data_IF_528466285309
#
_entry.id   IF_528466285309
#
_cell.length_a   1.000
_cell.length_b   1.000
_cell.length_c   1.000
_cell.angle_alpha   90.00
_cell.angle_beta   90.00
_cell.angle_gamma   90.00
#
_symmetry.space_group_name_H-M   'P 1'
#
loop_
_entity.id
_entity.type
_entity.pdbx_description
1 polymer ?
#
# COMPACT_ATOMS: atom_id res chain seq x y z
N UNK A 1 38.95 -10.19 10.81
CA UNK A 1 38.84 -11.63 11.53
C UNK A 1 37.52 -12.31 10.89
N UNK A 2 37.70 -13.35 9.92
CA UNK A 2 36.31 -14.00 9.64
C UNK A 2 35.57 -14.89 10.94
N UNK A 3 34.03 -14.20 10.55
CA UNK A 3 33.19 -14.22 11.90
C UNK A 3 32.64 -15.46 11.44
N UNK A 4 32.84 -16.42 13.03
CA UNK A 4 32.27 -17.66 12.93
C UNK A 4 31.11 -17.90 12.33
N UNK A 5 30.46 -18.63 11.77
CA UNK A 5 28.96 -18.70 10.62
C UNK A 5 27.81 -18.90 12.07
N UNK A 6 26.91 -18.33 11.48
CA UNK A 6 25.64 -18.22 12.41
C UNK A 6 25.20 -18.94 12.44
N UNK A 7 24.77 -19.04 14.27
CA UNK A 7 24.49 -20.79 14.82
C UNK A 7 22.56 -20.73 14.82
N UNK A 8 22.29 -21.95 13.91
CA UNK A 8 21.46 -22.26 13.51
C UNK A 8 20.65 -22.93 14.65
N UNK A 9 19.28 -22.65 15.34
CA UNK A 9 18.56 -23.51 15.82
C UNK A 9 17.22 -23.59 15.40
N UNK A 10 16.63 -24.74 15.86
CA UNK A 10 15.13 -25.20 15.43
C UNK A 10 13.98 -24.36 16.67
N UNK A 11 13.03 -24.32 16.32
CA UNK A 11 12.04 -23.97 17.07
C UNK A 11 10.72 -24.53 16.83
N UNK A 12 9.93 -25.48 18.01
CA UNK A 12 8.99 -26.16 18.21
C UNK A 12 7.86 -25.28 18.16
N UNK A 13 6.86 -24.16 17.68
CA UNK A 13 5.69 -23.56 18.50
C UNK A 13 4.75 -24.01 18.38
N UNK A 14 4.15 -24.65 19.30
CA UNK A 14 3.00 -25.03 19.25
C UNK A 14 2.50 -26.65 18.21
N UNK A 15 3.42 -26.86 17.83
CA UNK A 15 3.55 -28.06 16.43
C UNK A 15 4.07 -27.24 15.41
N UNK A 16 4.36 -26.17 14.99
CA UNK A 16 4.91 -25.62 14.09
C UNK A 16 6.63 -25.62 14.21
N UNK A 17 7.06 -26.36 13.17
CA UNK A 17 8.89 -26.21 13.31
C UNK A 17 8.98 -25.10 12.33
N UNK A 18 9.76 -24.21 13.03
CA UNK A 18 10.68 -23.29 12.11
C UNK A 18 12.01 -23.23 12.74
N UNK A 19 13.19 -23.02 11.39
CA UNK A 19 14.72 -23.04 11.70
C UNK A 19 14.98 -21.13 11.40
N UNK A 20 16.02 -21.16 12.11
CA UNK A 20 16.21 -19.71 12.45
C UNK A 20 17.81 -19.49 12.70
N UNK A 21 18.14 -18.10 12.67
CA UNK A 21 19.51 -18.28 13.42
C UNK A 21 19.60 -17.57 14.84
N UNK A 22 20.74 -18.35 16.08
CA UNK A 22 20.69 -17.24 17.45
C UNK A 22 20.72 -15.81 16.99
N UNK A 23 21.00 -15.11 15.91
CA UNK A 23 21.23 -13.70 15.45
C UNK A 23 19.96 -13.09 15.37
N UNK A 24 18.94 -14.13 14.10
CA UNK A 24 17.43 -13.11 14.58
C UNK A 24 16.58 -13.41 15.63
N UNK A 25 16.71 -14.48 16.96
CA UNK A 25 15.90 -14.86 18.11
C UNK A 25 16.78 -13.58 18.63
N UNK A 26 17.87 -13.36 18.69
CA UNK A 26 18.00 -12.24 19.98
C UNK A 26 18.23 -10.69 19.08
N UNK A 27 17.92 -10.64 17.68
CA UNK A 27 17.53 -9.02 17.81
C UNK A 27 16.52 -7.90 18.94
N UNK A 28 16.31 -8.87 19.44
CA UNK A 28 15.44 -7.89 20.77
C UNK A 28 16.53 -8.55 21.70
N UNK A 29 16.89 -8.03 22.44
CA UNK A 29 17.56 -8.65 23.43
C UNK A 29 17.05 -8.84 24.76
N UNK A 30 16.12 -7.74 25.11
CA UNK A 30 14.77 -7.77 26.04
C UNK A 30 13.31 -8.83 25.67
N UNK A 31 13.63 -9.69 24.77
CA UNK A 31 12.30 -10.28 24.30
C UNK A 31 12.36 -11.46 24.72
N UNK A 32 11.26 -12.19 24.73
CA UNK A 32 11.50 -13.71 25.57
C UNK A 32 12.25 -14.99 24.66
N UNK A 33 11.84 -14.11 23.37
CA UNK A 33 12.96 -15.24 22.42
C UNK A 33 14.34 -15.22 22.54
N UNK A 34 15.16 -14.44 23.27
CA UNK A 34 16.54 -13.82 23.26
C UNK A 34 16.89 -14.61 24.78
N UNK A 35 15.82 -14.86 25.59
CA UNK A 35 16.06 -15.75 27.13
C UNK A 35 16.28 -17.30 26.63
N UNK A 36 15.90 -17.60 25.45
CA UNK A 36 16.00 -18.90 24.74
C UNK A 36 17.36 -19.27 24.16
N UNK A 37 18.59 -18.43 24.57
CA UNK A 37 19.70 -18.70 24.75
C UNK A 37 20.20 -18.49 25.76
N UNK A 38 19.87 -18.42 27.02
CA UNK A 38 19.99 -17.69 28.41
C UNK A 38 20.69 -19.35 28.65
N UNK A 39 21.68 -19.66 29.03
CA UNK A 39 22.07 -20.85 30.08
C UNK A 39 21.61 -21.28 31.07
N UNK A 40 21.27 -20.20 32.01
CA UNK A 40 20.32 -20.25 32.89
C UNK A 40 18.95 -20.80 33.18
N UNK A 41 18.19 -20.03 31.54
CA UNK A 41 17.13 -20.71 31.47
C UNK A 41 16.75 -21.83 31.18
N UNK A 42 16.49 -23.23 32.17
CA UNK A 42 15.73 -24.17 31.34
C UNK A 42 14.78 -24.37 30.72
N UNK A 43 14.61 -24.21 29.04
CA UNK A 43 13.67 -23.98 28.46
C UNK A 43 13.35 -25.31 27.96
N UNK A 44 12.17 -25.63 27.68
CA UNK A 44 11.80 -27.47 27.03
C UNK A 44 11.94 -27.26 26.02
N UNK A 45 12.39 -28.52 25.65
CA UNK A 45 12.86 -29.42 23.92
C UNK A 45 11.49 -30.32 23.66
N UNK A 46 11.65 -30.30 22.35
CA UNK A 46 11.23 -31.43 21.76
C UNK A 46 11.82 -32.42 21.66
N UNK A 47 11.54 -33.80 21.42
CA UNK A 47 12.18 -35.23 21.23
C UNK A 47 12.83 -35.15 20.14
N UNK A 48 13.55 -34.15 18.99
CA UNK A 48 14.11 -33.76 18.42
C UNK A 48 15.40 -32.48 18.63
N UNK A 49 15.46 -32.37 19.83
CA UNK A 49 16.12 -31.25 20.61
C UNK A 49 15.69 -29.44 19.96
N UNK A 50 14.62 -29.25 19.93
CA UNK A 50 14.17 -28.24 19.07
C UNK A 50 13.80 -27.43 20.23
N UNK A 51 13.59 -26.35 20.81
CA UNK A 51 13.01 -25.52 22.01
C UNK A 51 11.70 -25.94 21.41
N UNK A 52 11.13 -25.66 22.47
CA UNK A 52 9.65 -25.88 22.54
C UNK A 52 8.83 -24.31 23.16
N UNK A 53 8.04 -24.14 22.55
CA UNK A 53 7.43 -22.75 22.50
C UNK A 53 5.63 -23.44 22.89
N UNK A 54 4.84 -23.00 24.11
CA UNK A 54 3.17 -23.78 23.70
C UNK A 54 2.56 -22.57 23.53
N UNK A 55 2.68 -21.64 21.89
CA UNK A 55 1.89 -20.45 21.72
C UNK A 55 1.60 -20.91 19.78
N UNK A 56 1.03 -19.79 19.41
CA UNK A 56 0.27 -19.92 18.21
C UNK A 56 1.53 -20.65 16.74
N UNK A 57 1.55 -21.02 16.31
CA UNK A 57 2.90 -21.71 15.71
C UNK A 57 2.62 -20.87 14.01
N UNK A 58 1.17 -20.78 13.55
CA UNK A 58 0.69 -20.26 12.07
C UNK A 58 1.08 -18.89 13.00
N UNK A 59 0.65 -17.62 13.50
CA UNK A 59 1.16 -16.50 13.99
C UNK A 59 2.65 -16.45 13.86
N UNK A 60 3.38 -17.15 14.60
CA UNK A 60 4.42 -17.22 14.59
C UNK A 60 5.40 -16.65 13.84
N UNK A 61 4.70 -17.34 12.43
CA UNK A 61 5.62 -16.88 10.70
C UNK A 61 5.62 -15.35 10.84
N UNK A 62 4.80 -14.73 10.89
CA UNK A 62 5.02 -12.91 10.98
C UNK A 62 5.71 -12.18 12.25
N UNK A 63 5.57 -12.80 13.56
CA UNK A 63 6.89 -12.95 14.27
C UNK A 63 7.78 -12.77 14.33
N UNK A 64 8.59 -14.56 13.30
CA UNK A 64 9.46 -14.43 13.02
C UNK A 64 9.98 -13.52 12.07
N UNK A 65 9.67 -13.33 10.88
CA UNK A 65 9.58 -12.37 9.60
C UNK A 65 9.54 -10.60 9.88
N UNK A 66 9.22 -10.31 10.97
CA UNK A 66 9.66 -9.36 11.58
C UNK A 66 11.08 -9.32 12.16
N UNK A 67 11.27 -9.89 12.95
CA UNK A 67 12.28 -10.48 13.49
C UNK A 67 13.53 -10.56 12.12
N UNK A 68 13.51 -10.45 11.29
CA UNK A 68 13.80 -11.17 10.07
C UNK A 68 14.51 -9.94 9.60
N UNK A 69 13.33 -9.16 9.20
CA UNK A 69 13.36 -7.68 8.22
C UNK A 69 13.12 -6.53 9.00
N UNK A 70 12.82 -6.15 10.38
CA UNK A 70 12.39 -5.10 11.11
C UNK A 70 11.07 -4.60 10.74
N UNK A 71 10.38 -4.98 9.92
CA UNK A 71 8.68 -4.63 9.32
C UNK A 71 8.05 -5.74 9.49
N UNK A 72 6.63 -5.10 9.70
CA UNK A 72 5.12 -6.14 9.85
C UNK A 72 4.49 -5.97 8.24
N UNK A 73 4.52 -7.16 7.63
CA UNK A 73 4.15 -7.34 6.60
C UNK A 73 3.29 -8.73 6.22
N UNK A 74 2.20 -8.19 6.55
CA UNK A 74 0.39 -8.89 6.29
C UNK A 74 -0.14 -9.40 5.11
N UNK A 75 -0.48 -10.77 5.18
CA UNK A 75 -1.58 -10.92 3.95
C UNK A 75 -2.77 -9.24 3.47
N UNK A 76 -3.22 -9.09 2.79
CA UNK A 76 -3.84 -8.15 2.33
C UNK A 76 -5.60 -8.59 3.10
N UNK A 77 -5.89 -9.42 3.44
CA UNK A 77 -7.12 -10.12 3.85
C UNK A 77 -6.84 -10.65 5.17
N UNK A 78 -5.83 -10.27 5.92
CA UNK A 78 -5.55 -10.52 7.21
C UNK A 78 -6.45 -10.03 8.47
N UNK A 79 -6.76 -10.82 9.27
CA UNK A 79 -8.02 -10.68 10.21
C UNK A 79 -7.59 -10.95 11.59
N UNK A 80 -6.40 -11.68 11.41
CA UNK A 80 -6.14 -12.40 13.60
C UNK A 80 -5.07 -10.70 13.34
N UNK A 81 -5.63 -9.65 13.72
CA UNK A 81 -5.15 -8.29 14.17
C UNK A 81 -4.94 -8.86 15.81
N UNK A 82 -5.94 -9.21 16.33
CA UNK A 82 -5.82 -9.36 18.17
C UNK A 82 -5.15 -10.42 18.52
N UNK A 83 -5.12 -11.29 17.64
CA UNK A 83 -4.35 -12.74 17.71
C UNK A 83 -2.54 -12.34 17.75
N UNK A 84 -2.45 -11.77 16.68
CA UNK A 84 -0.93 -11.58 16.67
C UNK A 84 -0.42 -10.46 17.44
N UNK A 85 -1.46 -9.29 17.65
CA UNK A 85 -0.94 -8.97 19.29
C UNK A 85 -0.48 -9.40 20.28
N UNK A 86 -1.96 -10.27 20.54
CA UNK A 86 -1.16 -11.16 21.66
C UNK A 86 -0.32 -11.75 21.81
N UNK A 87 0.63 -12.24 20.48
CA UNK A 87 1.91 -13.06 20.65
C UNK A 87 2.56 -11.85 20.74
N UNK A 88 2.79 -11.01 20.12
CA UNK A 88 3.53 -9.92 19.98
C UNK A 88 3.77 -8.93 21.98
N UNK A 89 2.94 -9.27 21.93
CA UNK A 89 2.51 -9.40 23.96
C UNK A 89 3.59 -10.51 24.09
N UNK A 90 3.28 -11.74 24.20
CA UNK A 90 3.69 -12.57 25.15
C UNK A 90 5.26 -12.72 24.65
N UNK A 91 5.46 -12.77 23.48
CA UNK A 91 7.40 -12.69 23.07
C UNK A 91 7.85 -11.10 23.69
N UNK A 92 7.09 -9.95 24.01
CA UNK A 92 7.62 -8.64 24.52
C UNK A 92 8.63 -8.42 23.12
N UNK A 93 7.94 -7.93 21.77
CA UNK A 93 8.58 -7.92 21.02
C UNK A 93 7.88 -6.07 21.10
N UNK A 94 8.00 -4.83 21.71
CA UNK A 94 7.79 -3.56 21.38
C UNK A 94 7.04 -3.27 20.14
N UNK A 95 7.85 -3.41 19.43
CA UNK A 95 8.27 -2.15 17.83
C UNK A 95 6.77 -3.26 17.29
N UNK A 96 6.92 -4.61 17.62
CA UNK A 96 5.80 -5.59 16.56
C UNK A 96 4.61 -4.86 17.03
N UNK A 97 4.60 -5.15 18.59
CA UNK A 97 3.10 -4.31 19.32
C UNK A 97 2.61 -3.74 18.32
N UNK A 98 3.12 -2.45 18.61
CA UNK A 98 3.14 -0.93 18.30
C UNK A 98 2.61 -1.18 16.47
N UNK A 99 3.35 -1.80 15.76
CA UNK A 99 3.32 -2.19 14.49
C UNK A 99 2.48 -2.61 14.02
N UNK A 100 1.52 -3.81 14.76
CA UNK A 100 0.08 -4.49 14.66
C UNK A 100 -0.81 -4.01 15.03
N UNK A 101 -0.67 -2.79 16.30
CA UNK A 101 -2.02 -1.89 16.46
C UNK A 101 -1.95 -0.88 15.61
N UNK A 102 -1.11 -0.15 15.10
CA UNK A 102 -1.08 1.06 13.87
C UNK A 102 -1.79 0.18 12.71
N UNK A 103 -1.22 -0.88 12.68
CA UNK A 103 -1.80 -1.44 11.41
C UNK A 103 -3.52 -2.25 11.58
N UNK A 104 -3.59 -2.24 12.30
CA UNK A 104 -5.18 -2.94 13.14
C UNK A 104 -6.35 -1.68 12.96
N UNK A 105 -5.59 -0.17 13.31
CA UNK A 105 -6.01 0.83 13.70
C UNK A 105 -6.44 1.66 12.06
N UNK A 106 -5.48 1.41 10.70
CA UNK A 106 -5.50 1.34 9.84
C UNK A 106 -6.90 0.88 8.90
N UNK A 107 -6.36 -0.58 9.54
CA UNK A 107 -7.52 -1.66 9.16
C UNK A 107 -8.67 -1.11 9.44
N UNK A 108 -9.02 -0.36 10.62
CA UNK A 108 -10.85 -0.10 11.32
C UNK A 108 -10.91 1.17 10.42
N UNK A 109 -9.98 2.06 9.62
CA UNK A 109 -10.14 3.26 9.22
C UNK A 109 -10.47 2.79 7.55
N UNK A 110 -9.72 1.61 6.98
CA UNK A 110 -9.92 1.20 6.00
C UNK A 110 -11.47 0.77 5.18
N UNK A 111 -12.21 0.55 6.33
CA UNK A 111 -13.83 0.21 6.16
C UNK A 111 -14.37 1.47 6.06
N UNK A 112 -13.89 2.77 5.64
CA UNK A 112 -14.74 3.60 6.08
C UNK A 112 -14.26 4.42 4.61
N UNK A 113 -13.83 3.69 3.56
CA UNK A 113 -12.94 4.08 2.19
C UNK A 113 -12.14 5.29 1.83
N UNK A 114 -11.66 5.89 1.01
CA UNK A 114 -10.43 6.55 0.70
C UNK A 114 -10.85 8.30 1.31
N UNK A 115 -9.66 8.67 2.30
CA UNK A 115 -9.99 9.97 2.79
C UNK A 115 -10.15 10.89 1.44
N UNK A 116 -11.03 11.60 1.27
CA UNK A 116 -11.84 12.36 0.30
C UNK A 116 -12.03 13.97 0.84
N UNK A 117 -11.14 14.44 0.91
CA UNK A 117 -11.07 16.32 1.20
C UNK A 117 -11.32 16.97 -0.13
N UNK A 118 -12.25 17.84 0.18
CA UNK A 118 -12.43 18.93 -0.96
C UNK A 118 -12.28 20.18 0.09
N UNK A 119 -11.55 21.30 -1.06
CA UNK A 119 -11.29 22.71 -0.28
C UNK A 119 -11.75 23.41 -1.57
N UNK A 120 -12.41 24.45 -0.87
CA UNK A 120 -13.01 25.56 -1.58
C UNK A 120 -12.26 26.80 -0.99
N UNK A 121 -11.92 27.83 -1.86
CA UNK A 121 -11.22 29.42 -1.50
C UNK A 121 -11.83 30.40 -2.50
N UNK A 122 -12.35 31.15 -1.99
CA UNK A 122 -12.64 32.43 -2.78
C UNK A 122 -12.61 34.05 -1.62
N UNK A 123 -12.36 34.75 -2.89
CA UNK A 123 -12.24 36.12 -1.71
C UNK A 123 -13.27 36.59 -0.82
N UNK A 124 -14.83 35.95 -1.48
CA UNK A 124 -15.61 36.76 -0.17
C UNK A 124 -16.00 35.77 0.76
N UNK A 125 -15.76 34.45 0.04
CA UNK A 125 -16.16 33.19 1.41
C UNK A 125 -15.37 32.87 2.31
N UNK A 126 -14.04 33.08 1.97
CA UNK A 126 -12.64 32.75 3.31
C UNK A 126 -12.72 31.01 2.73
N UNK A 127 -11.89 30.06 3.28
CA UNK A 127 -11.11 29.63 2.85
C UNK A 127 -11.98 27.95 3.44
N UNK A 128 -12.63 26.87 2.52
CA UNK A 128 -13.91 25.94 3.22
C UNK A 128 -13.01 24.59 2.67
N UNK A 129 -12.96 23.77 4.19
CA UNK A 129 -12.42 22.48 3.99
C UNK A 129 -13.99 21.58 4.28
N UNK A 130 -14.31 20.33 3.25
CA UNK A 130 -15.15 19.80 3.97
C UNK A 130 -14.65 18.07 3.17
N UNK A 131 -15.33 17.54 4.16
CA UNK A 131 -15.02 16.09 4.23
C UNK A 131 -15.16 15.28 5.39
N UNK A 132 -14.45 13.72 5.54
CA UNK A 132 -14.57 13.26 7.26
C UNK A 132 -13.93 14.16 8.21
N UNK A 133 -15.03 14.31 9.14
CA UNK A 133 -15.22 15.27 10.33
C UNK A 133 -13.19 14.46 11.35
N UNK A 134 -13.11 13.33 11.30
CA UNK A 134 -11.55 13.00 11.96
C UNK A 134 -10.62 13.25 11.08
N UNK A 135 -10.84 13.34 9.71
CA UNK A 135 -9.23 14.24 8.80
C UNK A 135 -9.94 14.80 8.78
N UNK A 136 -10.56 16.23 9.14
CA UNK A 136 -10.27 17.67 8.95
C UNK A 136 -9.75 17.91 10.40
N UNK A 137 -10.35 17.08 11.84
CA UNK A 137 -9.53 17.43 12.56
C UNK A 137 -8.19 17.06 12.63
N UNK A 138 -7.76 15.99 11.52
CA UNK A 138 -6.69 16.00 11.99
C UNK A 138 -5.62 17.16 11.33
N UNK A 139 -6.08 17.55 10.21
CA UNK A 139 -5.58 18.79 9.03
C UNK A 139 -5.50 19.85 9.85
N UNK A 140 -6.94 20.00 10.71
CA UNK A 140 -6.79 21.11 11.33
C UNK A 140 -7.08 21.00 13.10
N UNK A 141 -5.97 20.72 13.80
CA UNK A 141 -6.15 20.44 15.20
C UNK A 141 -6.19 21.37 16.23
N UNK A 142 -5.20 22.51 15.85
CA UNK A 142 -6.06 24.17 16.38
C UNK A 142 -6.85 25.18 15.40
N UNK A 143 -8.24 24.73 15.16
CA UNK A 143 -8.65 25.36 13.91
C UNK A 143 -9.39 27.11 14.87
N UNK A 144 -9.65 26.59 16.04
CA UNK A 144 -10.16 27.71 16.87
C UNK A 144 -9.16 28.99 16.95
N UNK A 145 -7.59 28.54 16.68
CA UNK A 145 -6.55 29.46 16.63
C UNK A 145 -6.14 30.35 15.99
N UNK A 146 -6.94 29.50 14.84
CA UNK A 146 -6.78 30.35 13.42
C UNK A 146 -7.93 31.06 12.93
N UNK A 147 -8.89 31.15 13.48
CA UNK A 147 -10.36 31.73 14.16
C UNK A 147 -10.73 31.20 12.54
N UNK A 148 -11.03 30.15 12.58
CA UNK A 148 -12.10 29.27 12.27
C UNK A 148 -13.24 28.72 12.44
N UNK A 149 -13.88 28.00 12.42
CA UNK A 149 -15.14 27.51 12.98
C UNK A 149 -15.56 25.42 12.24
N UNK A 150 -16.18 24.75 12.81
CA UNK A 150 -16.36 23.40 12.14
C UNK A 150 -17.66 23.15 12.50
N UNK A 151 -18.34 23.18 11.49
CA UNK A 151 -19.88 22.68 11.44
C UNK A 151 -19.73 21.46 11.10
N UNK A 152 -21.06 20.55 12.34
CA UNK A 152 -21.17 19.34 12.49
C UNK A 152 -22.23 18.66 12.52
N UNK A 153 -23.31 17.78 12.17
CA UNK A 153 -24.14 17.34 12.08
C UNK A 153 -25.24 16.85 10.84
N UNK A 154 -26.11 15.78 11.31
CA UNK A 154 -26.67 15.02 9.93
C UNK A 154 -26.43 15.48 8.76
N UNK A 155 -26.90 16.63 8.30
CA UNK A 155 -26.66 17.38 6.81
C UNK A 155 -25.03 16.85 6.47
N UNK A 156 -24.27 17.02 6.93
CA UNK A 156 -22.53 16.68 6.67
C UNK A 156 -22.56 15.35 7.04
N UNK A 157 -23.15 14.25 7.54
CA UNK A 157 -22.93 13.01 7.47
C UNK A 157 -23.31 12.03 5.78
N UNK A 158 -22.60 11.04 5.52
CA UNK A 158 -22.31 10.47 4.41
C UNK A 158 -22.61 8.98 4.49
N UNK A 159 -23.17 8.56 3.84
CA UNK A 159 -24.08 7.18 3.85
C UNK A 159 -23.04 6.30 2.95
N UNK A 160 -22.12 5.03 3.39
CA UNK A 160 -21.51 4.39 2.35
C UNK A 160 -21.86 3.27 2.65
N UNK A 161 -22.01 2.21 1.27
CA UNK A 161 -22.13 1.24 1.50
C UNK A 161 -22.15 0.49 2.69
N UNK A 162 -21.35 0.34 3.95
CA UNK A 162 -21.45 0.05 4.66
C UNK A 162 -21.32 0.07 6.04
N UNK A 163 -21.50 1.61 6.16
CA UNK A 163 -21.42 2.56 7.20
C UNK A 163 -21.92 4.18 7.20
N UNK A 164 -22.62 4.60 7.98
CA UNK A 164 -22.76 6.14 7.86
C UNK A 164 -21.63 7.04 8.48
N UNK A 165 -20.92 7.22 7.60
CA UNK A 165 -19.73 8.42 8.38
C UNK A 165 -20.06 10.02 8.39
N UNK A 166 -19.36 10.14 9.54
CA UNK A 166 -19.38 11.79 9.88
C UNK A 166 -18.98 12.47 9.02
N UNK A 167 -19.30 13.42 8.37
CA UNK A 167 -18.53 13.95 7.66
C UNK A 167 -19.12 15.88 8.47
N UNK A 168 -17.68 16.85 8.33
CA UNK A 168 -18.03 18.15 8.46
C UNK A 168 -17.39 19.13 7.79
N UNK A 169 -17.81 20.28 7.90
CA UNK A 169 -17.76 21.41 7.07
C UNK A 169 -16.36 22.33 7.96
N UNK A 170 -14.79 22.54 7.75
CA UNK A 170 -14.19 23.47 8.27
C UNK A 170 -13.93 24.96 7.78
N UNK A 171 -14.48 26.10 8.64
CA UNK A 171 -14.35 27.57 7.62
C UNK A 171 -13.04 28.05 8.45
N UNK A 172 -12.04 28.87 7.54
CA UNK A 172 -11.16 29.65 7.63
C UNK A 172 -10.94 30.52 7.42
N UNK A 173 -10.57 31.90 7.90
CA UNK A 173 -10.20 33.10 7.53
C UNK A 173 -8.60 33.05 7.17
N UNK A 174 -8.50 32.26 6.16
CA UNK A 174 -7.15 33.16 5.48
C UNK A 174 -6.68 34.12 4.10
N UNK A 175 -6.03 34.56 4.11
CA UNK A 175 -5.65 35.57 2.84
C UNK A 175 -4.84 34.88 2.00
N UNK A 176 -5.16 35.74 0.45
CA UNK A 176 -4.61 34.56 -0.89
C UNK A 176 -3.10 33.98 -0.65
N UNK A 177 -1.98 35.00 0.19
CA UNK A 177 -0.61 34.41 0.57
C UNK A 177 -0.34 33.17 1.26
N UNK A 178 -1.39 33.05 1.96
CA UNK A 178 -1.16 31.85 3.26
C UNK A 178 -2.11 30.51 2.36
N UNK A 179 -2.51 31.23 1.23
CA UNK A 179 -3.06 29.84 0.68
C UNK A 179 -2.45 28.42 -0.50
N UNK A 180 -1.28 29.26 -0.51
CA UNK A 180 -0.24 27.92 -1.40
C UNK A 180 0.55 27.42 -0.46
N UNK A 181 1.08 27.75 0.64
CA UNK A 181 1.45 27.51 2.33
C UNK A 181 0.36 25.99 2.55
N UNK A 182 -1.16 26.47 2.74
CA UNK A 182 -2.17 25.76 3.22
C UNK A 182 -2.20 24.20 2.16
N UNK A 183 -2.26 24.61 0.92
CA UNK A 183 -2.22 23.93 -0.17
C UNK A 183 -0.90 22.69 0.07
N UNK A 184 -0.07 23.19 0.35
CA UNK A 184 1.44 22.43 0.17
C UNK A 184 1.74 21.66 1.89
N UNK A 185 0.89 22.30 3.00
CA UNK A 185 0.57 20.96 3.91
C UNK A 185 -0.35 20.18 3.58
N UNK A 186 -1.47 20.41 2.90
CA UNK A 186 -2.44 19.20 2.81
C UNK A 186 -1.48 18.34 1.99
N UNK A 187 -0.84 18.66 1.05
CA UNK A 187 0.08 17.44 0.55
C UNK A 187 1.06 16.69 0.57
N UNK A 188 1.78 17.64 1.95
CA UNK A 188 2.88 17.00 2.90
C UNK A 188 2.03 15.79 3.84
N UNK A 189 0.53 16.02 4.06
CA UNK A 189 0.01 15.00 4.95
C UNK A 189 -0.68 14.15 3.92
N UNK A 190 0.49 13.78 2.85
CA UNK A 190 0.35 12.69 1.75
C UNK A 190 -1.65 12.66 1.04
N UNK A 191 -2.05 14.11 0.87
CA UNK A 191 -3.02 13.92 0.08
C UNK A 191 -2.64 14.45 -1.42
N UNK A 192 -3.06 13.76 -2.03
CA UNK A 192 -2.97 13.82 -4.09
C UNK A 192 -3.84 14.79 -4.20
N UNK A 193 -3.58 15.82 -4.96
CA UNK A 193 -4.75 16.65 -6.01
C UNK A 193 -5.34 15.95 -7.37
N UNK A 194 -6.37 15.46 -7.01
CA UNK A 194 -6.95 14.95 -8.06
C UNK A 194 -7.36 15.61 -9.38
N UNK A 195 -8.11 17.14 -8.51
CA UNK A 195 -8.54 17.76 -9.67
C UNK A 195 -8.47 19.23 -8.70
N UNK A 196 -8.13 20.20 -9.66
CA UNK A 196 -8.37 21.64 -9.44
C UNK A 196 -8.60 22.61 -10.38
N UNK A 197 -9.88 23.34 -10.06
CA UNK A 197 -10.43 23.87 -11.23
C UNK A 197 -9.93 25.50 -10.89
N UNK A 198 -9.95 26.28 -11.63
CA UNK A 198 -10.01 28.06 -11.58
C UNK A 198 -10.91 28.42 -12.26
N UNK A 199 -12.10 29.12 -11.58
CA UNK A 199 -13.23 29.56 -12.12
C UNK A 199 -12.99 31.10 -12.36
N UNK A 200 -13.28 31.75 -13.61
CA UNK A 200 -13.14 33.10 -13.64
C UNK A 200 -14.79 34.01 -14.22
N UNK A 201 -15.56 33.79 -13.29
CA UNK A 201 -16.57 34.69 -13.34
C UNK A 201 -16.69 35.68 -12.23
N UNK A 202 -15.83 36.62 -12.50
CA UNK A 202 -15.88 37.75 -11.89
C UNK A 202 -15.41 38.11 -11.14
N UNK A 203 -15.27 37.15 -10.11
CA UNK A 203 -14.39 36.92 -8.41
C UNK A 203 -13.90 35.45 -8.45
N UNK A 204 -12.44 35.01 -8.51
CA UNK A 204 -11.67 34.23 -8.31
C UNK A 204 -11.88 33.46 -7.30
N UNK A 205 -12.62 31.92 -7.73
CA UNK A 205 -12.56 31.25 -6.98
C UNK A 205 -12.20 29.74 -7.34
N UNK A 206 -11.89 29.39 -6.33
CA UNK A 206 -10.35 28.14 -6.92
C UNK A 206 -11.01 26.59 -5.72
N UNK A 207 -11.08 25.79 -6.26
CA UNK A 207 -11.32 24.59 -5.86
C UNK A 207 -10.64 23.49 -6.17
N UNK A 208 -10.45 22.30 -5.02
CA UNK A 208 -9.34 21.30 -4.66
C UNK A 208 -10.68 20.07 -4.32
N UNK A 209 -9.93 18.88 -4.99
CA UNK A 209 -10.71 17.85 -4.76
C UNK A 209 -9.08 17.19 -4.36
N UNK A 210 -9.05 16.89 -3.23
CA UNK A 210 -7.67 16.22 -2.45
C UNK A 210 -8.17 14.75 -2.09
N UNK A 211 -7.25 13.66 -2.70
CA UNK A 211 -7.64 11.90 -2.51
C UNK A 211 -6.38 11.35 -1.86
N UNK A 212 -6.32 10.94 -0.06
CA UNK A 212 -5.15 10.81 0.37
C UNK A 212 -5.58 8.98 0.07
N UNK A 213 -5.17 8.53 -0.76
CA UNK A 213 -4.85 6.81 -1.26
C UNK A 213 -3.57 6.35 -0.40
N UNK A 214 -3.21 5.23 0.15
CA UNK A 214 -2.32 5.10 0.81
C UNK A 214 -1.33 4.56 0.09
N UNK A 215 -0.07 5.24 -0.08
CA UNK A 215 1.20 4.71 -0.25
C UNK A 215 1.57 5.56 -1.60
N UNK A 216 2.99 6.27 -1.18
CA UNK A 216 4.09 6.39 -2.43
C UNK A 216 5.35 6.20 -1.17
N UNK A 217 6.02 5.04 -1.94
CA UNK A 217 7.01 4.42 -0.74
C UNK A 217 8.53 5.49 -1.65
N UNK A 218 8.88 5.92 -0.78
CA UNK A 218 9.96 6.91 -0.65
C UNK A 218 11.48 5.77 -0.77
N UNK A 219 12.82 5.96 -2.16
CA UNK A 219 13.64 5.18 -2.31
C UNK A 219 14.60 5.76 -1.55
N UNK A 220 15.75 5.59 -0.66
CA UNK A 220 16.83 5.82 -0.12
C UNK A 220 17.89 5.17 -1.22
N UNK A 221 18.84 5.94 -2.08
CA UNK A 221 19.60 5.20 -2.57
C UNK A 221 21.13 5.14 -1.94
N UNK A 222 22.40 4.83 -2.69
CA UNK A 222 23.72 5.18 -2.19
C UNK A 222 24.31 3.68 -1.35
N UNK A 223 26.01 3.46 -2.01
CA UNK A 223 26.59 3.21 -3.10
C UNK A 223 27.22 1.96 -3.20
N UNK A 224 27.50 1.24 -4.16
CA UNK A 224 28.30 -0.28 -4.56
C UNK A 224 29.81 0.32 -4.34
N UNK A 225 30.51 -0.45 -3.47
CA UNK A 225 32.01 -0.90 -4.45
C UNK A 225 31.91 -1.73 -5.19
N UNK A 226 33.81 -1.07 -5.56
CA UNK A 226 34.03 -1.66 -6.58
C UNK A 226 35.04 -2.82 -6.69
N UNK A 227 34.99 -3.66 -7.48
CA UNK A 227 36.32 -5.32 -7.15
C UNK A 227 37.36 -4.95 -7.67
N UNK A 228 38.13 -5.76 -6.38
CA UNK A 228 39.55 -6.88 -6.74
C UNK A 228 39.79 -7.00 -5.72
N UNK A 229 40.29 -8.59 -5.35
CA UNK A 229 41.13 -9.40 -6.00
C UNK A 229 40.98 -10.46 -5.91
N UNK A 230 41.73 -11.42 -6.50
CA UNK A 230 41.30 -12.89 -6.90
C UNK A 230 41.82 -14.03 -5.53
N UNK A 231 41.05 -14.71 -4.98
CA UNK A 231 41.69 -16.00 -4.17
C UNK A 231 40.84 -17.15 -4.16
N UNK A 232 41.34 -17.98 -5.04
CA UNK A 232 40.42 -19.83 -5.18
C UNK A 232 39.16 -19.73 -4.72
N UNK A 233 38.12 -19.75 -5.68
CA UNK A 233 37.05 -20.29 -5.30
C UNK A 233 36.14 -22.00 -5.41
N UNK A 234 35.89 -21.90 -3.87
CA UNK A 234 34.99 -23.40 -3.31
C UNK A 234 34.16 -23.67 -4.15
N UNK A 235 34.30 -25.04 -5.39
CA UNK A 235 33.53 -25.21 -5.74
C UNK A 235 32.60 -25.95 -5.53
N UNK A 236 31.16 -25.45 -6.07
CA UNK A 236 30.22 -25.26 -5.64
C UNK A 236 29.13 -26.87 -6.51
N UNK A 237 29.04 -28.05 -5.37
CA UNK A 237 28.03 -28.77 -6.29
C UNK A 237 27.27 -28.11 -7.91
N UNK A 238 26.81 -29.15 -8.75
CA UNK A 238 25.52 -29.08 -9.61
C UNK A 238 24.33 -29.25 -9.36
N UNK A 239 23.81 -29.79 -8.06
CA UNK A 239 22.97 -29.73 -7.28
C UNK A 239 22.88 -29.28 -5.67
N UNK A 240 22.19 -27.97 -5.69
CA UNK A 240 22.50 -27.78 -4.19
C UNK A 240 21.22 -28.03 -3.51
N UNK A 241 21.85 -28.22 -2.21
CA UNK A 241 20.25 -28.88 -1.50
C UNK A 241 20.19 -27.30 -0.16
N UNK A 242 19.27 -26.46 -0.19
CA UNK A 242 19.04 -25.74 0.52
C UNK A 242 17.89 -25.69 1.66
N UNK A 243 18.10 -25.24 2.98
CA UNK A 243 17.12 -24.99 3.88
C UNK A 243 16.91 -23.54 4.26
N UNK A 244 15.68 -23.17 3.74
CA UNK A 244 15.23 -21.72 3.78
C UNK A 244 14.23 -21.96 5.01
N UNK A 245 15.02 -21.27 5.84
CA UNK A 245 13.73 -21.08 7.37
C UNK A 245 13.33 -22.05 7.53
N UNK A 246 13.56 -23.37 7.20
CA UNK A 246 13.06 -24.97 7.58
C UNK A 246 12.46 -25.16 6.51
N UNK A 247 12.15 -24.44 5.16
CA UNK A 247 11.59 -25.31 4.01
C UNK A 247 12.59 -25.89 3.17
N UNK A 248 12.86 -27.37 2.94
CA UNK A 248 13.64 -27.87 2.03
C UNK A 248 13.78 -28.08 0.96
N UNK A 249 14.68 -27.11 0.01
CA UNK A 249 14.45 -27.21 -1.38
C UNK A 249 15.60 -27.69 -2.25
N UNK A 250 15.05 -28.50 -3.22
CA UNK A 250 16.91 -28.95 -3.91
C UNK A 250 16.90 -28.30 -5.26
N UNK A 251 17.96 -27.67 -5.78
CA UNK A 251 17.78 -27.21 -7.32
C UNK A 251 19.57 -27.24 -7.93
N UNK A 252 19.53 -26.59 -9.37
CA UNK A 252 20.65 -26.68 -9.88
C UNK A 252 21.40 -25.04 -9.23
N UNK A 253 22.90 -25.30 -9.45
CA UNK A 253 23.48 -23.94 -9.04
C UNK A 253 23.24 -23.10 -10.07
N UNK A 254 23.03 -23.42 -11.40
CA UNK A 254 22.59 -22.66 -12.70
C UNK A 254 21.34 -21.72 -12.39
N UNK A 255 20.14 -22.51 -11.28
CA UNK A 255 19.66 -21.32 -11.28
C UNK A 255 19.53 -20.91 -10.51
N UNK A 256 20.37 -21.07 -9.01
CA UNK A 256 20.98 -19.81 -8.15
C UNK A 256 21.84 -18.76 -8.53
N UNK A 257 22.63 -19.15 -9.79
CA UNK A 257 23.59 -18.25 -10.29
C UNK A 257 22.98 -17.62 -11.68
N UNK A 258 21.51 -17.58 -11.79
CA UNK A 258 20.98 -17.07 -13.29
C UNK A 258 21.38 -15.44 -13.00
N UNK A 259 21.01 -15.57 -12.16
CA UNK A 259 21.30 -13.40 -11.82
C UNK A 259 22.72 -13.33 -10.77
N UNK A 260 23.80 -13.13 -11.90
CA UNK A 260 24.62 -13.31 -10.72
C UNK A 260 25.12 -11.84 -9.94
N UNK A 261 24.15 -10.89 -10.25
CA UNK A 261 24.07 -9.54 -9.41
C UNK A 261 22.98 -9.67 -8.32
N UNK A 262 22.34 -10.73 -8.14
CA UNK A 262 21.53 -10.99 -6.92
C UNK A 262 22.33 -11.42 -5.80
N UNK A 263 21.57 -11.65 -4.41
CA UNK A 263 22.38 -11.73 -3.25
C UNK A 263 22.39 -13.40 -3.13
N UNK A 264 21.39 -14.25 -4.12
CA UNK A 264 21.70 -15.20 -4.53
C UNK A 264 22.62 -15.92 -5.35
N UNK A 265 23.18 -14.92 -6.07
CA UNK A 265 24.27 -15.18 -7.35
C UNK A 265 25.68 -15.04 -6.56
N UNK A 266 25.39 -13.82 -5.88
CA UNK A 266 27.00 -13.55 -4.98
C UNK A 266 27.10 -14.99 -3.82
N UNK A 267 25.69 -15.16 -3.58
CA UNK A 267 26.15 -16.41 -2.14
C UNK A 267 26.77 -17.52 -2.67
N UNK A 268 26.43 -17.78 -4.27
CA UNK A 268 26.51 -19.22 -4.56
C UNK A 268 27.89 -18.89 -5.53
N UNK A 269 28.29 -18.02 -5.76
CA UNK A 269 29.35 -17.60 -6.40
C UNK A 269 30.33 -17.84 -5.67
N UNK A 270 30.43 -18.72 -4.89
CA UNK A 270 31.59 -19.00 -3.89
C UNK A 270 32.37 -18.02 -3.18
N UNK A 271 32.33 -16.79 -3.36
CA UNK A 271 33.13 -15.58 -3.03
C UNK A 271 32.43 -15.49 -1.03
N UNK A 272 31.70 -15.95 -0.45
CA UNK A 272 30.99 -16.22 0.52
C UNK A 272 30.48 -17.49 1.34
N UNK A 273 30.69 -17.37 2.23
CA UNK A 273 30.54 -18.26 3.75
C UNK A 273 28.79 -18.90 3.82
N UNK A 274 28.36 -19.78 3.74
CA UNK A 274 27.15 -20.07 3.51
C UNK A 274 26.97 -20.32 4.79
N UNK A 275 25.76 -20.41 5.88
CA UNK A 275 25.67 -21.18 6.76
C UNK A 275 25.12 -22.79 5.92
N UNK A 276 25.38 -23.54 7.25
CA UNK A 276 24.59 -25.06 6.80
C UNK A 276 23.73 -25.45 8.23
N UNK A 277 22.71 -25.75 7.79
CA UNK A 277 21.73 -26.50 9.06
C UNK A 277 23.10 -27.84 9.28
N UNK A 278 21.91 -28.62 10.17
CA UNK A 278 22.61 -29.63 11.25
C UNK A 278 22.99 -31.07 10.24
N UNK A 279 22.10 -31.15 9.15
CA UNK A 279 22.62 -31.97 8.29
C UNK A 279 23.34 -31.42 7.04
N UNK A 280 23.93 -30.19 7.22
CA UNK A 280 25.20 -30.11 6.37
C UNK A 280 24.43 -29.27 5.07
N UNK A 281 23.00 -29.02 4.62
CA UNK A 281 22.40 -28.43 3.89
C UNK A 281 22.59 -26.40 3.97
N UNK A 282 22.76 -26.05 2.79
CA UNK A 282 22.93 -24.61 2.79
C UNK A 282 22.20 -24.13 3.19
N UNK A 283 21.93 -22.87 4.57
CA UNK A 283 20.83 -22.61 5.35
C UNK A 283 20.64 -20.52 4.41
N UNK A 284 19.35 -20.30 4.47
CA UNK A 284 19.29 -19.40 4.44
C UNK A 284 18.32 -18.86 4.90
N UNK A 285 18.51 -18.41 6.26
CA UNK A 285 17.34 -17.38 7.22
C UNK A 285 16.18 -16.46 6.74
N UNK A 286 15.73 -16.69 5.84
CA UNK A 286 15.08 -16.55 5.25
C UNK A 286 13.06 -17.36 5.32
N UNK A 287 11.86 -16.63 4.30
CA UNK A 287 10.64 -17.06 4.29
C UNK A 287 10.40 -18.47 3.41
N UNK A 288 10.67 -19.50 4.16
CA UNK A 288 10.24 -21.04 3.49
C UNK A 288 9.40 -21.01 2.12
N UNK A 289 8.15 -20.91 2.68
CA UNK A 289 7.75 -20.91 1.52
C UNK A 289 7.10 -19.81 0.60
N UNK A 290 7.47 -18.23 0.92
CA UNK A 290 7.61 -17.21 -0.23
C UNK A 290 8.79 -18.03 -1.24
N UNK A 291 9.98 -18.11 -0.50
CA UNK A 291 11.26 -18.79 -1.63
C UNK A 291 10.67 -19.77 -2.52
N UNK A 292 9.83 -20.71 -2.58
CA UNK A 292 9.35 -21.31 -4.07
C UNK A 292 8.72 -20.15 -5.19
N UNK A 293 8.35 -19.36 -4.90
CA UNK A 293 7.77 -18.41 -6.00
C UNK A 293 9.15 -17.37 -6.16
N UNK A 294 10.38 -17.19 -5.64
CA UNK A 294 11.75 -17.00 -6.01
C UNK A 294 12.45 -17.86 -6.77
N UNK A 295 12.70 -18.92 -6.71
CA UNK A 295 12.65 -20.41 -7.29
C UNK A 295 11.99 -20.24 -8.48
N UNK A 296 10.99 -20.77 -8.71
CA UNK A 296 10.13 -20.63 -9.68
C UNK A 296 10.14 -19.54 -10.73
N UNK A 297 10.65 -18.21 -10.57
CA UNK A 297 11.29 -17.44 -11.11
C UNK A 297 12.33 -17.31 -11.43
N UNK A 298 13.25 -18.01 -10.44
CA UNK A 298 15.06 -17.81 -11.00
C UNK A 298 14.85 -19.33 -12.47
N UNK A 299 13.95 -20.30 -12.48
CA UNK A 299 14.37 -21.44 -13.49
C UNK A 299 13.57 -20.94 -14.57
N UNK A 300 12.48 -19.75 -14.53
CA UNK A 300 11.82 -19.50 -15.75
C UNK A 300 11.55 -18.44 -16.34
N UNK A 301 12.31 -17.73 -15.56
CA UNK A 301 12.21 -15.87 -15.48
C UNK A 301 10.85 -15.28 -16.38
N UNK A 302 10.30 -16.24 -15.84
CA UNK A 302 8.48 -15.53 -15.51
C UNK A 302 8.01 -15.22 -14.49
N UNK A 303 7.23 -14.74 -13.98
CA UNK A 303 6.48 -14.12 -12.50
C UNK A 303 5.60 -15.25 -12.63
N UNK A 304 5.32 -16.56 -12.06
CA UNK A 304 3.84 -17.29 -11.97
C UNK A 304 3.09 -17.03 -10.58
N UNK A 305 2.26 -16.16 -10.46
CA UNK A 305 1.54 -16.40 -9.01
C UNK A 305 0.21 -17.40 -9.47
N UNK A 306 -0.49 -17.81 -8.55
CA UNK A 306 -1.85 -18.38 -8.34
C UNK A 306 -2.88 -17.09 -8.51
N UNK A 307 -3.91 -17.01 -9.15
CA UNK A 307 -5.14 -16.09 -9.59
C UNK A 307 -5.58 -15.25 -8.41
N UNK A 308 -5.36 -15.98 -7.01
CA UNK A 308 -5.37 -15.00 -6.12
C UNK A 308 -4.64 -14.76 -4.73
N UNK A 309 -3.68 -15.14 -5.36
CA UNK A 309 -2.03 -14.58 -4.58
C UNK A 309 -2.24 -13.59 -3.44
N UNK A 310 -2.48 -13.60 -2.07
CA UNK A 310 -2.76 -12.28 -1.28
C UNK A 310 -1.15 -12.20 -0.62
N UNK A 311 -0.26 -12.81 -0.53
CA UNK A 311 0.88 -12.52 0.06
C UNK A 311 1.96 -12.00 -0.59
N UNK A 312 1.50 -10.94 -1.65
CA UNK A 312 2.48 -9.74 -2.40
C UNK A 312 3.42 -9.43 -2.18
N UNK A 313 3.32 -8.50 -0.91
CA UNK A 313 3.88 -7.85 -0.36
C UNK A 313 4.87 -8.76 0.43
N UNK A 314 4.99 -9.60 1.32
CA UNK A 314 5.58 -10.89 1.36
C UNK A 314 6.53 -11.09 0.59
N UNK A 315 5.95 -11.31 -0.39
CA UNK A 315 6.61 -12.01 -2.00
C UNK A 315 7.74 -10.87 -2.59
N UNK A 316 7.16 -9.47 -2.33
CA UNK A 316 8.54 -8.31 -2.72
C UNK A 316 9.50 -8.17 -1.34
N UNK A 317 9.31 -8.56 -0.48
CA UNK A 317 10.17 -7.67 0.55
C UNK A 317 11.46 -9.09 0.20
N UNK A 318 10.49 -10.73 -0.01
CA UNK A 318 11.61 -11.41 -0.20
C UNK A 318 12.61 -11.05 -2.18
N UNK A 319 11.72 -10.90 -2.51
CA UNK A 319 12.46 -10.54 -3.99
C UNK A 319 13.31 -9.19 -3.65
N UNK A 320 13.59 -7.91 -2.88
CA UNK A 320 13.76 -7.22 -2.52
C UNK A 320 15.35 -7.79 -1.85
N UNK A 321 15.05 -8.33 -0.71
CA UNK A 321 15.86 -9.21 -0.29
C UNK A 321 17.16 -9.82 -1.22
N UNK A 322 16.66 -10.91 -2.08
CA UNK A 322 17.38 -11.46 -2.56
C UNK A 322 18.10 -10.53 -3.58
N UNK A 323 17.87 -9.63 -4.01
CA UNK A 323 18.11 -8.53 -4.76
C UNK A 323 18.01 -8.77 -6.00
N UNK A 324 16.72 -9.81 -6.45
CA UNK A 324 16.32 -10.03 -8.27
C UNK A 324 15.58 -8.69 -8.92
N UNK A 325 16.38 -7.70 -9.08
CA UNK A 325 15.68 -6.61 -9.42
C UNK A 325 14.63 -6.89 -10.98
N UNK A 326 14.59 -8.01 -11.88
CA UNK A 326 13.50 -8.37 -12.63
C UNK A 326 12.65 -8.82 -12.15
N UNK A 327 12.55 -9.61 -10.79
CA UNK A 327 11.15 -9.91 -10.18
C UNK A 327 10.43 -9.03 -9.80
N UNK A 328 11.38 -7.82 -8.91
CA UNK A 328 11.15 -6.73 -8.32
C UNK A 328 10.17 -5.90 -9.48
N UNK A 329 10.65 -5.45 -10.30
CA UNK A 329 10.08 -4.98 -11.47
C UNK A 329 8.91 -5.96 -12.08
N UNK A 330 8.96 -6.96 -12.61
CA UNK A 330 7.85 -7.75 -12.49
C UNK A 330 6.57 -7.69 -11.50
N UNK A 331 6.73 -7.58 -10.12
CA UNK A 331 5.70 -8.06 -9.05
C UNK A 331 5.50 -6.27 -8.86
N UNK A 332 6.16 -5.04 -9.70
CA UNK A 332 5.66 -3.98 -9.55
C UNK A 332 4.76 -3.69 -10.77
N UNK A 333 5.10 -4.32 -11.82
CA UNK A 333 4.13 -4.49 -13.10
C UNK A 333 2.94 -4.60 -13.04
N UNK A 334 2.56 -6.02 -12.47
CA UNK A 334 1.34 -6.36 -11.52
C UNK A 334 0.92 -5.63 -10.80
N UNK A 335 1.62 -4.79 -9.77
CA UNK A 335 1.01 -4.16 -8.73
C UNK A 335 0.03 -2.67 -9.70
N UNK A 336 0.47 -2.18 -10.51
CA UNK A 336 0.15 -0.94 -11.50
C UNK A 336 -1.13 -1.65 -12.30
N UNK A 337 -1.07 -2.80 -12.75
CA UNK A 337 -1.77 -3.30 -13.45
C UNK A 337 -2.97 -3.48 -12.61
N UNK A 338 -2.94 -4.25 -11.23
CA UNK A 338 -3.97 -4.30 -10.62
C UNK A 338 -4.44 -2.88 -10.10
N UNK A 339 -3.82 -1.63 -9.77
CA UNK A 339 -3.79 -0.43 -9.41
C UNK A 339 -5.05 0.38 -9.98
N UNK A 340 -5.15 0.14 -11.67
CA UNK A 340 -6.08 0.40 -12.54
C UNK A 340 -7.54 -0.35 -12.43
N UNK A 341 -7.44 -1.59 -11.55
CA UNK A 341 -8.89 -1.83 -11.00
C UNK A 341 -8.96 -1.61 -9.54
N UNK A 342 -8.63 -0.51 -9.31
CA UNK A 342 -9.33 0.60 -8.36
C UNK A 342 -10.36 1.22 -8.62
N UNK A 343 -11.17 1.55 -7.48
CA UNK A 343 -12.48 2.70 -8.10
C UNK A 343 -12.30 3.18 -9.18
N UNK A 344 -12.98 3.20 -10.29
CA UNK A 344 -12.99 4.34 -11.29
C UNK A 344 -13.94 4.99 -11.10
N UNK A 345 -13.37 6.79 -11.37
CA UNK A 345 -13.77 8.00 -11.01
C UNK A 345 -14.19 8.69 -12.28
N UNK A 346 -15.60 8.89 -12.22
CA UNK A 346 -16.34 9.95 -13.10
C UNK A 346 -16.66 11.30 -12.69
N UNK A 347 -16.34 12.60 -13.31
CA UNK A 347 -16.96 13.79 -12.66
C UNK A 347 -17.61 14.29 -13.87
N UNK A 348 -19.16 14.50 -13.87
CA UNK A 348 -20.30 15.50 -14.72
C UNK A 348 -20.37 16.64 -14.31
N UNK A 349 -19.48 17.45 -15.30
CA UNK A 349 -20.47 19.11 -14.92
C UNK A 349 -21.13 19.18 -16.06
N UNK A 350 -22.77 20.71 -15.63
CA UNK A 350 -23.21 20.75 -16.62
C UNK A 350 -23.66 22.72 -16.14
N UNK A 351 -22.95 22.96 -17.31
CA UNK A 351 -23.38 24.58 -16.96
C UNK A 351 -24.67 25.22 -17.33
N UNK A 352 -25.08 26.01 -17.21
CA UNK A 352 -26.61 26.35 -17.73
C UNK A 352 -26.21 28.24 -17.72
N UNK A 353 -26.84 28.29 -18.62
CA UNK A 353 -26.97 29.94 -19.14
C UNK A 353 -27.77 30.54 -17.82
N UNK A 354 -28.02 32.06 -18.30
CA UNK A 354 -28.77 32.94 -17.20
C UNK A 354 -30.50 32.50 -16.89
N UNK A 355 -31.24 31.59 -17.93
CA UNK A 355 -32.15 31.64 -18.12
C UNK A 355 -32.53 30.31 -17.85
N UNK A 356 -31.59 29.37 -17.45
CA UNK A 356 -31.64 27.79 -17.06
C UNK A 356 -31.32 26.73 -18.06
N UNK A 357 -30.83 27.29 -19.32
CA UNK A 357 -30.44 26.19 -20.43
C UNK A 357 -29.99 25.84 -20.18
N UNK A 358 -29.33 24.37 -20.80
CA UNK A 358 -28.06 23.64 -20.65
C UNK A 358 -27.34 23.96 -21.94
N UNK A 359 -26.36 24.73 -21.15
CA UNK A 359 -25.09 24.93 -22.63
C UNK A 359 -24.02 23.88 -22.91
N UNK A 360 -23.14 23.56 -21.67
CA UNK A 360 -22.34 22.48 -21.86
C UNK A 360 -22.10 21.32 -20.91
N UNK A 361 -21.90 20.55 -21.20
CA UNK A 361 -21.26 19.34 -20.22
C UNK A 361 -19.87 18.60 -20.71
N UNK A 362 -19.51 18.93 -19.46
CA UNK A 362 -17.89 18.22 -19.49
C UNK A 362 -17.96 17.21 -18.60
N UNK A 363 -16.76 16.23 -19.08
CA UNK A 363 -16.81 14.85 -18.58
C UNK A 363 -15.33 14.93 -18.37
N UNK A 364 -15.30 14.48 -16.81
CA UNK A 364 -13.09 14.48 -16.03
C UNK A 364 -13.70 13.42 -15.87
N UNK A 365 -12.47 12.18 -16.76
CA UNK A 365 -12.43 11.35 -16.49
C UNK A 365 -10.93 10.45 -17.05
N UNK A 366 -10.20 9.69 -16.51
CA UNK A 366 -9.03 9.21 -17.24
C UNK A 366 -9.40 8.61 -18.50
N UNK A 367 -8.28 8.72 -19.50
CA UNK A 367 -8.14 8.37 -21.02
C UNK A 367 -8.65 7.44 -21.21
N UNK A 368 -8.75 6.35 -20.21
CA UNK A 368 -9.32 4.48 -20.89
C UNK A 368 -10.78 4.61 -20.62
N UNK A 369 -11.45 4.77 -19.82
CA UNK A 369 -12.52 5.06 -19.60
C UNK A 369 -13.45 5.26 -20.45
N UNK A 370 -12.92 7.21 -20.84
CA UNK A 370 -13.64 7.49 -21.59
C UNK A 370 -13.74 6.80 -23.27
N UNK A 371 -12.23 6.46 -23.56
CA UNK A 371 -12.34 5.64 -25.01
C UNK A 371 -12.92 4.36 -24.69
N UNK A 372 -13.41 3.51 -23.40
CA UNK A 372 -14.74 2.48 -23.08
C UNK A 372 -15.89 3.16 -23.65
N UNK A 373 -16.61 4.07 -22.80
CA UNK A 373 -17.53 4.61 -22.79
C UNK A 373 -18.21 5.29 -24.25
N UNK A 374 -17.77 6.02 -24.21
CA UNK A 374 -17.78 7.06 -25.46
C UNK A 374 -16.79 7.03 -27.14
N UNK A 375 -17.05 6.00 -27.37
CA UNK A 375 -16.36 5.44 -28.82
C UNK A 375 -17.27 6.42 -29.76
N UNK A 376 -16.72 6.48 -30.74
CA UNK A 376 -16.87 7.28 -32.09
C UNK A 376 -17.75 8.72 -31.65
N UNK A 377 -17.35 9.96 -30.68
CA UNK A 377 -17.95 10.79 -30.33
C UNK A 377 -16.81 11.80 -31.00
N UNK A 378 -17.40 12.95 -31.86
CA UNK A 378 -16.63 14.35 -32.19
C UNK A 378 -16.43 15.17 -31.13
N UNK A 379 -15.38 14.66 -30.82
CA UNK A 379 -14.59 15.60 -29.28
C UNK A 379 -13.36 16.47 -29.48
N UNK A 380 -13.26 17.48 -28.54
CA UNK A 380 -12.20 18.23 -28.60
C UNK A 380 -11.46 17.53 -26.96
N UNK A 381 -10.38 17.31 -27.38
CA UNK A 381 -10.01 15.96 -26.95
C UNK A 381 -8.63 16.98 -25.84
N UNK A 382 -8.66 16.74 -24.52
CA UNK A 382 -7.15 16.66 -23.88
C UNK A 382 -7.23 15.73 -22.69
N UNK A 383 -6.18 15.24 -22.33
CA UNK A 383 -5.61 13.87 -21.80
C UNK A 383 -7.06 13.60 -20.33
N UNK A 384 -7.07 14.50 -19.99
CA UNK A 384 -8.60 14.11 -18.82
C UNK A 384 -9.92 15.09 -18.91
N UNK A 385 -10.25 15.82 -19.95
CA UNK A 385 -11.63 16.16 -20.30
C UNK A 385 -11.85 16.41 -21.60
N UNK A 386 -13.42 15.95 -21.30
CA UNK A 386 -14.29 15.39 -22.70
C UNK A 386 -15.41 16.35 -22.24
N UNK A 387 -15.67 17.58 -23.16
CA UNK A 387 -16.76 18.35 -23.39
C UNK A 387 -17.17 18.01 -24.22
N UNK A 388 -18.29 18.24 -24.50
CA UNK A 388 -20.07 18.17 -25.18
C UNK A 388 -20.63 19.51 -25.67
N UNK A 389 -20.63 20.10 -26.20
CA UNK A 389 -21.52 21.42 -26.61
C UNK A 389 -22.88 20.99 -27.08
N UNK A 390 -23.70 21.48 -26.17
CA UNK A 390 -25.05 20.76 -26.18
C UNK A 390 -25.65 21.52 -27.48
N UNK A 391 -25.23 22.65 -27.86
CA UNK A 391 -25.39 23.02 -29.38
C UNK A 391 -25.30 22.21 -30.51
N UNK A 392 -24.64 21.39 -30.20
CA UNK A 392 -23.92 20.52 -31.31
C UNK A 392 -23.52 19.07 -31.38
N UNK A 393 -24.25 18.65 -29.85
CA UNK A 393 -24.28 17.32 -29.19
C UNK A 393 -25.73 17.14 -29.56
N UNK A 394 -26.53 15.82 -30.46
CA UNK A 394 -28.05 15.88 -30.29
C UNK A 394 -28.37 14.39 -28.83
N UNK A 395 -27.04 14.36 -28.05
CA UNK A 395 -27.39 13.80 -26.95
C UNK A 395 -28.07 14.92 -25.22
N UNK A 396 -28.94 14.39 -24.94
CA UNK A 396 -29.83 15.03 -23.41
C UNK A 396 -29.05 14.49 -22.20
N UNK A 397 -28.72 15.42 -21.39
CA UNK A 397 -28.03 14.78 -20.78
C UNK A 397 -28.37 13.48 -19.64
N UNK A 398 -29.67 13.36 -19.78
CA UNK A 398 -30.46 12.12 -19.02
C UNK A 398 -29.14 10.72 -20.54
N UNK A 399 -29.35 10.75 -21.09
CA UNK A 399 -28.72 9.99 -22.18
C UNK A 399 -27.06 10.00 -21.65
N UNK A 400 -26.11 10.73 -21.74
CA UNK A 400 -24.77 10.84 -20.51
C UNK A 400 -25.17 9.90 -19.55
N UNK A 401 -26.08 10.11 -18.82
CA UNK A 401 -25.75 9.59 -17.54
C UNK A 401 -26.62 8.05 -17.11
N UNK A 402 -27.30 8.00 -18.21
CA UNK A 402 -28.13 6.49 -18.57
C UNK A 402 -26.41 6.11 -19.34
N UNK A 403 -26.20 5.99 -19.81
CA UNK A 403 -24.78 5.42 -20.87
C UNK A 403 -23.81 4.96 -19.12
N UNK A 404 -23.75 6.12 -18.39
CA UNK A 404 -22.38 5.83 -17.13
C UNK A 404 -23.15 4.95 -16.68
N UNK A 405 -24.28 4.72 -16.18
CA UNK A 405 -24.96 3.99 -15.02
C UNK A 405 -24.84 2.78 -16.00
N UNK A 406 -25.46 2.64 -17.39
CA UNK A 406 -24.88 1.07 -18.13
C UNK A 406 -23.74 0.33 -18.16
N UNK A 407 -22.38 1.06 -17.91
CA UNK A 407 -21.36 0.74 -17.97
C UNK A 407 -20.68 0.64 -16.57
N UNK A 408 -21.51 0.47 -15.89
CA UNK A 408 -21.57 -0.04 -14.50
C UNK A 408 -20.84 1.04 -12.91
N UNK A 409 -21.28 2.41 -13.67
CA UNK A 409 -20.77 3.19 -12.69
C UNK A 409 -22.36 3.64 -12.31
N UNK A 410 -22.05 3.87 -10.61
CA UNK A 410 -23.02 4.54 -9.75
C UNK A 410 -22.75 6.12 -9.60
N UNK A 411 -24.08 6.75 -9.62
CA UNK A 411 -23.95 8.35 -9.15
C UNK A 411 -23.43 7.83 -7.39
N UNK A 412 -22.01 8.45 -7.02
CA UNK A 412 -21.48 8.39 -5.93
C UNK A 412 -22.46 9.78 -4.56
N UNK A 413 -21.98 11.01 -5.62
CA UNK A 413 -22.88 12.10 -5.04
C UNK A 413 -22.89 12.96 -6.15
N UNK A 414 -23.89 14.36 -5.74
CA UNK A 414 -23.98 15.43 -6.87
C UNK A 414 -23.73 16.73 -5.98
N UNK A 415 -23.24 17.82 -6.71
CA UNK A 415 -23.58 19.09 -5.81
C UNK A 415 -23.97 20.20 -6.79
N UNK A 416 -25.23 20.35 -5.96
CA UNK A 416 -26.05 21.90 -6.24
C UNK A 416 -25.39 23.40 -6.31
N UNK A 417 -25.81 24.27 -7.07
CA UNK A 417 -25.41 25.36 -7.41
C UNK A 417 -25.72 25.90 -5.94
N UNK A 418 -24.69 26.64 -5.33
CA UNK A 418 -25.05 27.76 -4.05
C UNK A 418 -26.39 28.61 -3.89
N UNK A 419 -26.44 29.18 -5.58
CA UNK A 419 -27.83 30.39 -5.52
C UNK A 419 -29.24 29.88 -6.16
N UNK A 420 -29.34 28.61 -6.25
CA UNK A 420 -30.38 28.15 -7.23
C UNK A 420 -30.63 26.17 -6.73
N UNK A 421 -30.00 25.35 -6.37
CA UNK A 421 -30.55 24.08 -5.44
C UNK A 421 -30.53 23.14 -6.94
N UNK A 422 -30.00 24.05 -8.41
CA UNK A 422 -29.94 23.02 -9.31
C UNK A 422 -28.72 22.15 -9.60
N UNK A 423 -28.76 21.07 -9.51
CA UNK A 423 -27.43 19.77 -9.92
C UNK A 423 -26.87 20.19 -11.22
N UNK A 424 -25.28 20.86 -10.52
CA UNK A 424 -24.67 21.41 -12.16
C UNK A 424 -23.76 19.98 -11.86
N UNK A 425 -22.85 19.13 -10.86
CA UNK A 425 -22.24 18.61 -11.19
C UNK A 425 -22.70 17.09 -10.38
N UNK A 426 -21.94 16.21 -11.32
CA UNK A 426 -22.35 14.33 -10.75
C UNK A 426 -20.81 13.61 -10.05
N UNK A 427 -20.17 13.52 -9.67
CA UNK A 427 -19.47 12.16 -9.32
C UNK A 427 -20.10 10.35 -9.49
N UNK A 428 -19.47 9.86 -10.43
CA UNK A 428 -19.95 8.29 -10.58
C UNK A 428 -18.52 7.79 -10.32
N UNK A 429 -19.21 6.00 -9.60
CA UNK A 429 -18.10 5.14 -9.16
C UNK A 429 -18.24 3.88 -10.03
N UNK A 430 -17.24 3.64 -10.27
CA UNK A 430 -17.28 1.99 -10.26
C UNK A 430 -16.44 1.29 -10.16
N UNK A 431 -16.72 -0.05 -8.58
CA UNK A 431 -16.00 -0.44 -7.96
C UNK A 431 -15.55 -1.88 -9.22
N UNK A 432 -14.38 -2.10 -9.61
CA UNK A 432 -14.17 -3.43 -10.45
C UNK A 432 -13.71 -3.86 -9.82
#
# INVERSE_FOLDING_TARGET
MASEPPKVVGLNVGGVLYITTLYTITQFPDSKLAELIDAEIQIPKDPKGNFFIDRDGHLFKYVLNFLRSGKLVLPKNFQEYEQLEIEAMYYHIKPLEEAVQNARKRWQIITTGPDILRLFYSTRTKLVLAGKLAMIHELLPNIRLLGGSIAKGSAYNFSTSEAKVEGGQATIPIKLEQLDAFLQHVVDQGFEVKMSNFFLDGNASQAWVFVRNEFPQACLKDPTPSLDEMEQVPKFPSIVELNVGGCLYTTSLDSLTRYPNSMLGIMFSGRRWIAKDSRGRFFIDRDGPMFRYVLNFLRSSKLNLPDNFQEFDQLMEEADFYQISQLIESLKEIKSAKSVAGNQIIRLSLDRDKHGLETLLTIYAEKCIVQEIFRGHDCISNPLVFSFDKEQADSSTTAILQELTNHGFQVMTSLSHPGDQSINEWFFIRKR
#
